data_IF_712729119609
#
_entry.id   IF_712729119609
#
_cell.length_a   1.000
_cell.length_b   1.000
_cell.length_c   1.000
_cell.angle_alpha   90.00
_cell.angle_beta   90.00
_cell.angle_gamma   90.00
#
_symmetry.space_group_name_H-M   'P 1'
#
loop_
_entity.id
_entity.type
_entity.pdbx_description
1 polymer ?
#
# COMPACT_ATOMS: atom_id res chain seq x y z
N UNK A 1 -9.99 5.95 -21.61
CA UNK A 1 -7.99 6.72 -21.21
C UNK A 1 -7.80 6.70 -19.90
N UNK A 2 -8.74 5.82 -19.05
CA UNK A 2 -8.06 6.29 -17.42
C UNK A 2 -7.25 5.03 -16.73
N UNK A 3 -7.74 3.80 -17.30
CA UNK A 3 -6.36 2.25 -17.00
C UNK A 3 -4.63 3.07 -16.59
N UNK A 4 -4.73 3.84 -17.57
CA UNK A 4 -2.66 3.95 -17.55
C UNK A 4 -3.06 4.89 -16.33
N UNK A 5 -3.33 5.97 -15.77
CA UNK A 5 -3.52 6.75 -14.54
C UNK A 5 -3.00 6.11 -13.28
N UNK A 6 -4.44 5.28 -13.42
CA UNK A 6 -4.17 3.82 -12.27
C UNK A 6 -3.19 3.15 -12.65
N UNK A 7 -2.87 2.72 -13.03
CA UNK A 7 -1.84 1.54 -13.38
C UNK A 7 -0.53 2.54 -12.87
N UNK A 8 -0.05 3.91 -13.49
CA UNK A 8 1.34 4.78 -12.95
C UNK A 8 1.65 4.64 -12.04
N UNK A 9 -0.42 4.88 -11.15
CA UNK A 9 -0.52 5.45 -9.58
C UNK A 9 0.30 4.25 -8.61
N UNK A 10 -0.24 3.00 -9.29
CA UNK A 10 0.20 1.86 -8.08
C UNK A 10 1.68 1.42 -8.68
N UNK A 11 2.50 1.76 -10.24
CA UNK A 11 3.55 1.46 -10.42
C UNK A 11 4.57 3.08 -9.70
N UNK A 12 4.23 4.13 -9.34
CA UNK A 12 4.77 5.08 -8.46
C UNK A 12 4.97 5.15 -6.91
N UNK A 13 3.43 4.14 -6.20
CA UNK A 13 3.78 3.96 -5.15
C UNK A 13 4.60 2.45 -4.52
N UNK A 14 4.63 1.83 -5.65
CA UNK A 14 5.59 0.29 -5.47
C UNK A 14 7.06 1.38 -5.55
N UNK A 15 7.35 1.78 -6.54
CA UNK A 15 8.44 2.34 -6.18
C UNK A 15 8.83 3.11 -5.48
N UNK A 16 7.87 4.07 -4.82
CA UNK A 16 8.24 4.97 -3.58
C UNK A 16 8.37 4.24 -2.38
N UNK A 17 8.03 2.68 -2.09
CA UNK A 17 8.13 2.04 -1.13
C UNK A 17 9.63 1.53 -0.97
N UNK A 18 9.84 0.68 -2.35
CA UNK A 18 11.04 -0.03 -2.81
C UNK A 18 12.15 0.92 -2.22
N UNK A 19 11.87 2.32 -3.00
CA UNK A 19 12.99 3.01 -2.84
C UNK A 19 12.94 3.81 -1.33
N UNK A 20 12.17 3.73 -0.72
CA UNK A 20 12.47 4.11 1.01
C UNK A 20 13.11 2.78 1.52
N UNK A 21 12.43 1.73 1.12
CA UNK A 21 13.55 0.54 1.83
C UNK A 21 14.82 0.17 1.17
N UNK A 22 15.31 0.63 -0.18
CA UNK A 22 16.35 0.76 -0.36
C UNK A 22 17.42 1.31 0.22
N UNK A 23 17.47 2.88 0.36
CA UNK A 23 17.76 3.89 1.22
C UNK A 23 17.52 3.47 3.27
N UNK A 24 16.57 2.94 3.24
CA UNK A 24 16.84 2.75 4.75
C UNK A 24 16.02 3.85 5.51
N UNK A 25 15.04 4.86 4.69
CA UNK A 25 14.23 5.68 5.10
C UNK A 25 12.72 5.21 6.00
N UNK A 26 13.10 4.18 7.16
CA UNK A 26 11.90 3.90 7.71
C UNK A 26 11.03 5.21 7.96
N UNK A 27 11.81 6.39 8.18
CA UNK A 27 10.48 7.45 8.86
C UNK A 27 9.62 7.50 7.66
N UNK A 28 9.68 7.69 6.25
CA UNK A 28 9.13 7.52 5.65
C UNK A 28 7.48 6.61 5.01
N UNK A 29 8.05 5.48 5.96
CA UNK A 29 7.48 4.03 5.54
C UNK A 29 6.63 3.75 7.06
N UNK A 30 5.97 3.20 7.20
CA UNK A 30 4.57 2.40 8.34
C UNK A 30 5.58 0.97 8.10
N UNK A 31 6.51 0.25 9.23
CA UNK A 31 6.36 -1.30 9.65
C UNK A 31 5.20 -1.87 9.58
N UNK A 32 4.27 -2.64 9.43
CA UNK A 32 3.35 -3.02 10.23
C UNK A 32 3.65 -5.07 10.30
N UNK A 33 3.15 -5.36 11.32
CA UNK A 33 3.36 -7.01 11.24
C UNK A 33 1.69 -7.71 11.09
N UNK A 34 2.04 -8.31 9.98
CA UNK A 34 0.41 -8.56 9.60
C UNK A 34 0.25 -9.95 10.33
N UNK A 35 -1.12 -9.63 10.58
CA UNK A 35 -1.64 -10.90 11.16
C UNK A 35 -2.52 -11.83 10.18
N UNK A 36 -2.55 -13.33 10.77
CA UNK A 36 -3.31 -14.19 10.44
C UNK A 36 -4.61 -13.87 9.26
N UNK A 37 -5.55 -12.90 9.95
CA UNK A 37 -6.47 -12.70 10.13
C UNK A 37 -7.06 -10.88 8.83
N UNK A 38 -5.85 -10.21 9.04
CA UNK A 38 -5.09 -9.59 8.11
C UNK A 38 -4.91 -9.84 6.78
N UNK A 39 -4.18 -11.37 6.77
CA UNK A 39 -3.39 -11.96 5.57
C UNK A 39 -4.55 -11.91 4.49
N UNK A 40 -6.24 -12.71 5.71
CA UNK A 40 -7.16 -12.63 4.55
C UNK A 40 -7.82 -11.77 4.32
N UNK A 41 -7.88 -10.98 4.79
CA UNK A 41 -8.53 -9.61 4.89
C UNK A 41 -8.05 -8.38 4.20
N UNK A 42 -7.51 -7.92 2.97
CA UNK A 42 -6.97 -6.56 3.12
C UNK A 42 -7.50 -5.21 3.55
N UNK A 43 -8.70 -5.28 3.41
CA UNK A 43 -9.54 -4.34 3.79
C UNK A 43 -9.25 -4.23 5.61
N UNK A 44 -9.14 -5.43 6.27
CA UNK A 44 -9.22 -5.50 8.16
C UNK A 44 -7.57 -4.39 8.18
N UNK A 45 -6.81 -5.10 7.03
CA UNK A 45 -5.70 -4.62 7.04
C UNK A 45 -5.57 -3.13 6.83
N UNK A 46 -5.85 -2.82 5.94
CA UNK A 46 -5.98 -1.29 5.78
C UNK A 46 -6.60 -0.57 6.70
N UNK A 47 -7.58 -0.96 7.28
CA UNK A 47 -8.61 -0.55 8.32
C UNK A 47 -8.06 -0.47 9.86
N UNK A 48 -7.49 -1.36 10.48
CA UNK A 48 -6.32 -1.01 11.32
C UNK A 48 -5.14 -0.74 11.51
N UNK A 49 -4.75 -0.40 10.20
CA UNK A 49 -3.07 0.57 9.69
C UNK A 49 -3.57 1.76 9.77
N UNK A 50 -4.61 2.55 9.01
CA UNK A 50 -4.93 3.44 8.61
C UNK A 50 -6.25 3.89 8.99
N UNK A 51 -6.81 3.23 9.53
CA UNK A 51 -8.19 4.02 10.07
C UNK A 51 -9.47 3.86 9.52
N UNK A 52 -9.33 3.43 8.07
CA UNK A 52 -10.05 3.30 6.65
C UNK A 52 -9.73 2.36 5.95
N UNK A 53 -10.88 1.52 5.49
CA UNK A 53 -10.83 0.84 4.35
C UNK A 53 -10.82 1.01 2.70
N UNK A 54 -10.36 2.45 2.27
CA UNK A 54 -10.38 3.25 1.26
C UNK A 54 -9.00 2.55 0.49
N UNK A 55 -8.15 2.42 1.52
CA UNK A 55 -6.55 2.01 1.31
C UNK A 55 -6.46 1.04 1.02
N UNK A 56 -7.44 -0.24 0.80
CA UNK A 56 -7.46 -1.25 0.32
C UNK A 56 -6.55 -1.78 -0.93
N UNK A 57 -6.18 -0.82 -1.87
CA UNK A 57 -5.54 -1.37 -3.29
C UNK A 57 -4.28 -1.00 -2.69
N UNK A 58 -3.73 0.07 -2.14
CA UNK A 58 -2.39 0.33 -1.34
C UNK A 58 -1.61 -0.30 -0.63
N UNK A 59 -2.62 -1.26 0.43
CA UNK A 59 -2.06 -2.20 1.16
C UNK A 59 -1.43 -3.65 0.37
N UNK A 60 -2.38 -3.60 -0.72
CA UNK A 60 -2.20 -5.36 -1.82
C UNK A 60 -1.20 -4.70 -2.72
N UNK A 61 -0.71 -3.62 -3.07
CA UNK A 61 0.62 -3.17 -4.25
C UNK A 61 1.65 -3.52 -2.73
N UNK A 62 1.65 -2.74 -1.73
CA UNK A 62 2.91 -3.09 -0.95
C UNK A 62 3.15 -4.19 -0.87
N UNK A 63 1.76 -5.08 -0.35
CA UNK A 63 2.53 -6.56 0.21
C UNK A 63 2.68 -7.43 -1.23
N UNK A 64 2.88 -6.82 -2.27
CA UNK A 64 2.84 -7.27 -3.74
C UNK A 64 1.84 -8.23 -4.10
N UNK A 65 0.90 -8.43 -3.46
CA UNK A 65 -0.48 -9.14 -4.42
C UNK A 65 -0.82 -8.56 -5.46
N UNK A 66 -1.47 -9.40 -6.41
CA UNK A 66 -1.93 -9.29 -7.54
C UNK A 66 -3.85 -9.12 -7.78
N UNK A 67 -4.27 -9.24 -6.56
CA UNK A 67 -5.85 -8.71 -6.04
C UNK A 67 -6.25 -8.95 -4.95
N UNK A 68 -7.70 -8.65 -4.56
CA UNK A 68 -8.10 -8.58 -3.15
C UNK A 68 -8.40 -9.87 -2.38
N UNK A 69 -8.14 -10.90 -3.46
CA UNK A 69 -8.43 -12.25 -3.18
C UNK A 69 -7.48 -13.12 -2.76
N UNK A 70 -6.01 -12.12 -3.16
CA UNK A 70 -4.35 -13.28 -3.11
C UNK A 70 -4.33 -13.17 -1.54
N UNK A 71 -3.86 -14.11 -0.41
CA UNK A 71 -3.12 -14.09 0.75
C UNK A 71 -2.17 -13.21 0.94
N UNK A 72 -2.46 -12.58 1.93
CA UNK A 72 -1.06 -10.78 1.78
C UNK A 72 -0.35 -12.05 2.55
N UNK A 73 1.42 -11.71 2.89
CA UNK A 73 1.99 -11.86 3.47
C UNK A 73 2.08 -11.81 4.82
N UNK A 74 1.99 -12.93 5.46
CA UNK A 74 2.19 -12.44 7.28
C UNK A 74 3.72 -12.35 7.84
N UNK A 75 3.78 -11.50 8.97
CA UNK A 75 4.58 -10.85 9.45
C UNK A 75 5.16 -9.71 8.76
N UNK A 76 6.28 -8.72 9.30
CA UNK A 76 6.69 -7.56 8.71
C UNK A 76 7.27 -7.16 7.45
N UNK A 77 5.78 -6.07 7.44
CA UNK A 77 5.74 -5.79 5.76
C UNK A 77 6.15 -4.39 6.28
N UNK A 78 6.64 -3.78 4.82
CA UNK A 78 6.52 -2.21 4.94
C UNK A 78 5.60 -1.54 4.00
N UNK A 79 4.52 -0.41 4.43
CA UNK A 79 3.73 0.35 3.92
C UNK A 79 4.33 1.57 3.67
N UNK A 80 3.70 2.53 2.38
CA UNK A 80 3.74 3.84 2.35
C UNK A 80 2.87 4.76 3.68
N UNK A 81 2.93 5.98 3.82
CA UNK A 81 2.03 6.61 4.96
C UNK A 81 1.50 7.08 4.05
N UNK A 82 0.13 7.39 4.82
CA UNK A 82 -1.00 7.95 4.49
C UNK A 82 -0.76 9.21 3.32
N UNK A 83 0.24 10.42 3.88
CA UNK A 83 0.82 11.32 3.29
C UNK A 83 1.37 11.23 2.10
N UNK A 84 2.14 9.87 1.77
CA UNK A 84 2.57 10.02 0.21
C UNK A 84 1.51 9.52 -0.50
N UNK A 85 0.62 8.53 0.56
CA UNK A 85 -0.41 8.15 -0.70
C UNK A 85 -1.42 9.02 -1.25
N UNK A 86 -1.91 9.87 -0.48
CA UNK A 86 -2.50 11.28 -0.86
C UNK A 86 -1.58 12.40 -1.64
N UNK A 87 -0.48 12.25 -1.69
CA UNK A 87 0.47 12.89 -2.67
C UNK A 87 -0.02 12.45 -4.18
N UNK A 88 0.15 11.01 -4.10
CA UNK A 88 0.72 10.15 -5.31
C UNK A 88 -0.92 10.12 -5.86
N UNK A 89 -1.96 9.97 -5.15
CA UNK A 89 -2.99 10.55 -5.30
C UNK A 89 -3.19 11.58 -6.35
N UNK A 90 -2.95 13.10 -5.67
CA UNK A 90 -3.25 14.13 -6.20
C UNK A 90 -2.58 14.04 -7.23
N UNK A 91 -1.22 13.75 -7.54
CA UNK A 91 -0.13 13.95 -8.64
C UNK A 91 -0.67 13.29 -10.23
N UNK A 92 -1.29 11.81 -9.59
CA UNK A 92 -2.10 10.98 -10.69
C UNK A 92 -3.57 11.02 -10.94
N UNK A 93 -4.38 12.18 -10.32
CA UNK A 93 -5.70 12.76 -10.30
C UNK A 93 -6.31 11.22 -10.18
N UNK A 94 -6.15 10.43 -9.26
CA UNK A 94 -6.95 9.10 -8.78
C UNK A 94 -7.67 9.79 -7.49
N UNK A 95 -8.44 9.34 -7.72
CA UNK A 95 -9.64 9.64 -6.01
C UNK A 95 -9.87 8.42 -5.40
#
# INVERSE_FOLDING_TARGET
MGDSYRNSYRNSLRDHIERCKAVGDVRNLIIWDVQEDEAKDASLLSLRMYGSRIYTDEVIIACGANGIYDTLPQGRTAFAKISAILQLRRYWEVD
#
